data_IF_806452664889
#
_entry.id   IF_806452664889
#
_cell.length_a   1.000
_cell.length_b   1.000
_cell.length_c   1.000
_cell.angle_alpha   90.00
_cell.angle_beta   90.00
_cell.angle_gamma   90.00
#
_symmetry.space_group_name_H-M   'P 1'
#
loop_
_entity.id
_entity.type
_entity.pdbx_description
1 polymer ?
#
# COMPACT_ATOMS: atom_id res chain seq x y z
N UNK A 1 -29.68 25.32 22.49
CA UNK A 1 -29.69 24.52 21.29
C UNK A 1 -29.87 24.76 19.86
N UNK A 2 -30.08 26.21 19.66
CA UNK A 2 -29.70 26.48 18.15
C UNK A 2 -28.69 25.90 17.54
N UNK A 3 -27.69 26.20 18.68
CA UNK A 3 -26.01 26.05 17.93
C UNK A 3 -25.75 24.61 17.99
N UNK A 4 -26.72 23.80 18.67
CA UNK A 4 -26.04 22.04 18.49
C UNK A 4 -26.66 21.93 17.45
N UNK A 5 -28.38 22.95 17.16
CA UNK A 5 -28.51 22.30 15.67
C UNK A 5 -28.11 22.36 14.38
N UNK A 6 -27.72 23.80 14.59
CA UNK A 6 -26.78 24.35 13.55
C UNK A 6 -25.80 23.67 12.98
N UNK A 7 -24.82 23.13 14.20
CA UNK A 7 -23.32 22.16 14.16
C UNK A 7 -23.88 20.93 13.65
N UNK A 8 -24.83 20.35 14.08
CA UNK A 8 -25.08 18.91 13.69
C UNK A 8 -25.58 19.14 12.03
N UNK A 9 -26.40 20.62 11.69
CA UNK A 9 -26.75 20.49 10.41
C UNK A 9 -25.40 20.53 9.38
N UNK A 10 -24.27 21.48 9.85
CA UNK A 10 -23.34 21.97 9.11
C UNK A 10 -22.42 21.06 8.92
N UNK A 11 -22.29 19.67 9.50
CA UNK A 11 -21.68 18.42 10.30
C UNK A 11 -22.54 17.63 8.89
N UNK A 12 -23.79 17.63 8.93
CA UNK A 12 -24.26 16.81 7.90
C UNK A 12 -24.34 17.38 6.38
N UNK A 13 -24.28 18.81 6.19
CA UNK A 13 -23.90 19.08 4.79
C UNK A 13 -22.47 18.71 4.25
N UNK A 14 -21.82 18.80 5.13
CA UNK A 14 -20.06 19.13 5.22
C UNK A 14 -19.46 20.49 4.62
N UNK A 15 -20.15 21.52 4.25
CA UNK A 15 -19.38 23.19 4.19
C UNK A 15 -18.93 23.99 5.00
N UNK A 16 -19.28 23.55 6.70
CA UNK A 16 -18.92 24.93 7.60
C UNK A 16 -17.42 24.54 8.65
N UNK A 17 -16.02 23.83 8.14
CA UNK A 17 -14.97 23.79 8.76
C UNK A 17 -14.38 25.20 8.29
N UNK A 18 -14.75 26.91 8.53
CA UNK A 18 -13.75 27.70 8.60
C UNK A 18 -12.60 27.49 9.36
N UNK A 19 -11.53 27.14 8.30
CA UNK A 19 -10.48 27.16 8.56
C UNK A 19 -9.32 26.19 8.18
N UNK A 20 -10.14 24.75 7.73
CA UNK A 20 -9.38 23.86 6.75
C UNK A 20 -9.40 24.01 5.56
N UNK A 21 -8.26 24.38 4.87
CA UNK A 21 -7.67 23.88 3.49
C UNK A 21 -7.68 23.46 2.74
N UNK A 22 -7.81 21.52 3.70
CA UNK A 22 -8.14 20.74 3.16
C UNK A 22 -9.58 20.52 3.36
N UNK A 23 -10.94 20.06 3.36
CA UNK A 23 -12.05 19.82 3.30
C UNK A 23 -11.78 18.50 4.16
N UNK A 24 -12.23 18.33 5.15
CA UNK A 24 -12.61 16.62 5.29
C UNK A 24 -12.99 15.55 4.89
N UNK A 25 -11.90 14.38 4.18
CA UNK A 25 -12.27 13.50 3.50
C UNK A 25 -13.47 12.72 3.55
N UNK A 26 -13.73 12.31 5.13
CA UNK A 26 -14.75 11.82 6.09
C UNK A 26 -15.88 13.18 6.13
N UNK A 27 -16.38 13.19 5.09
CA UNK A 27 -17.82 14.02 5.98
C UNK A 27 -18.71 13.62 6.93
N UNK A 28 -19.42 14.03 7.32
CA UNK A 28 -20.70 13.76 8.46
C UNK A 28 -20.89 12.26 8.69
N UNK A 29 -21.14 11.56 7.57
CA UNK A 29 -21.34 10.07 7.60
C UNK A 29 -20.01 9.23 8.30
N UNK A 30 -19.11 9.62 7.41
CA UNK A 30 -17.57 8.93 8.42
C UNK A 30 -17.62 7.37 7.67
N UNK A 31 -17.64 7.40 6.30
CA UNK A 31 -17.49 6.03 5.82
C UNK A 31 -16.29 5.61 6.24
N UNK A 32 -15.10 5.92 6.85
CA UNK A 32 -14.22 5.27 6.93
C UNK A 32 -13.76 5.34 8.65
N UNK A 33 -15.00 5.53 8.83
CA UNK A 33 -15.13 5.00 10.46
C UNK A 33 -14.75 3.93 11.32
N UNK A 34 -15.01 2.96 9.85
CA UNK A 34 -14.73 1.39 9.85
C UNK A 34 -12.95 1.46 10.23
N UNK A 35 -12.46 2.12 9.54
CA UNK A 35 -11.17 1.76 8.97
C UNK A 35 -10.15 2.70 10.19
N UNK A 36 -10.85 3.61 10.70
CA UNK A 36 -10.28 4.73 11.76
C UNK A 36 -10.12 3.88 12.87
N UNK A 37 -11.13 3.36 12.78
CA UNK A 37 -11.39 2.11 14.44
C UNK A 37 -10.37 0.81 14.33
N UNK A 38 -9.92 0.49 13.14
CA UNK A 38 -8.89 -0.70 13.06
C UNK A 38 -8.07 -0.87 13.95
N UNK A 39 -7.59 -1.56 14.59
CA UNK A 39 -6.21 -1.98 15.54
C UNK A 39 -4.99 -2.12 14.45
N UNK A 40 -4.08 -1.46 14.43
CA UNK A 40 -2.63 -1.12 14.51
C UNK A 40 -1.89 -2.59 14.19
N UNK A 41 -1.81 -3.71 13.40
CA UNK A 41 -1.49 -4.85 13.41
C UNK A 41 -0.01 -5.14 13.45
N UNK A 42 0.89 -3.87 12.77
CA UNK A 42 2.00 -4.17 13.09
C UNK A 42 2.49 -2.36 12.08
N UNK A 43 3.58 -2.41 12.72
CA UNK A 43 4.16 -0.67 12.96
C UNK A 43 6.08 -1.23 11.97
N UNK A 44 5.95 -0.41 11.10
CA UNK A 44 7.53 -1.01 9.69
C UNK A 44 7.31 0.59 9.59
N UNK A 45 9.19 1.08 9.55
CA UNK A 45 9.54 2.43 8.93
C UNK A 45 9.91 2.23 7.46
N UNK A 46 9.32 3.41 7.31
CA UNK A 46 9.53 4.09 5.78
C UNK A 46 9.19 3.08 5.04
N UNK A 47 8.03 2.07 5.09
CA UNK A 47 7.38 1.66 4.19
C UNK A 47 6.90 2.24 3.30
N UNK A 48 6.67 1.83 1.96
CA UNK A 48 5.83 2.76 0.48
C UNK A 48 5.27 2.06 -0.27
N UNK A 49 5.25 0.94 -0.34
CA UNK A 49 4.47 -0.19 -1.48
C UNK A 49 4.11 -1.42 -0.27
N UNK A 50 2.96 -1.85 -0.58
CA UNK A 50 2.05 -2.87 -0.09
C UNK A 50 1.17 -3.70 -1.21
N UNK A 51 1.68 -4.70 -0.97
CA UNK A 51 0.66 -6.11 -1.83
C UNK A 51 0.12 -6.96 -0.72
N UNK A 52 -1.03 -8.14 -1.06
CA UNK A 52 -1.31 -8.98 -0.90
C UNK A 52 -0.05 -10.30 -1.20
N UNK A 53 0.16 -11.06 -1.08
CA UNK A 53 1.07 -12.44 -1.59
C UNK A 53 0.37 -13.32 -1.31
N UNK A 54 0.64 -14.59 -2.00
CA UNK A 54 0.50 -16.19 -1.63
C UNK A 54 0.04 -16.58 0.04
N UNK A 55 1.09 -16.03 0.58
CA UNK A 55 1.18 -17.12 2.22
C UNK A 55 1.53 -14.95 3.22
N UNK A 56 1.13 -14.40 2.69
CA UNK A 56 0.99 -13.32 3.79
C UNK A 56 0.98 -11.69 3.03
N UNK A 57 1.87 -10.96 3.26
CA UNK A 57 1.84 -9.50 1.99
C UNK A 57 3.55 -9.80 2.79
N UNK A 58 3.62 -8.87 0.85
CA UNK A 58 4.70 -7.83 0.94
C UNK A 58 4.54 -6.52 0.82
N UNK A 59 5.74 -6.24 1.62
CA UNK A 59 5.55 -4.12 1.33
C UNK A 59 7.85 -4.06 0.82
N UNK A 60 7.58 -2.53 0.84
CA UNK A 60 8.58 -2.59 0.28
C UNK A 60 9.27 -1.58 1.11
N UNK A 61 10.35 -1.12 1.27
CA UNK A 61 11.00 0.11 2.13
C UNK A 61 12.29 0.72 1.77
N UNK A 62 11.94 1.82 1.08
CA UNK A 62 13.81 1.80 -0.04
C UNK A 62 14.09 0.80 -1.00
N UNK A 63 15.06 0.30 -0.31
CA UNK A 63 15.15 -0.58 -1.57
C UNK A 63 15.06 -2.18 -1.00
N UNK A 64 14.60 -2.24 0.20
CA UNK A 64 14.31 -3.66 0.71
C UNK A 64 12.85 -4.03 0.25
N UNK A 65 12.76 -5.65 0.12
CA UNK A 65 11.43 -6.06 -0.02
C UNK A 65 11.06 -6.88 1.34
N UNK A 66 10.19 -6.49 2.03
CA UNK A 66 9.85 -7.38 3.45
C UNK A 66 8.14 -8.33 3.02
N UNK A 67 9.02 -9.59 3.38
CA UNK A 67 7.99 -10.05 3.77
C UNK A 67 7.22 -10.58 5.03
N UNK A 68 6.05 -10.13 5.14
CA UNK A 68 4.89 -10.44 6.75
C UNK A 68 4.21 -11.90 6.60
N UNK A 69 4.47 -12.59 7.06
CA UNK A 69 3.30 -13.97 7.56
C UNK A 69 2.91 -13.23 8.69
N UNK A 70 1.27 -14.33 9.01
CA UNK A 70 0.40 -14.35 10.11
C UNK A 70 1.22 -15.62 11.28
N UNK A 71 1.04 -14.77 12.57
CA UNK A 71 1.86 -16.00 13.89
C UNK A 71 0.53 -16.60 14.01
N UNK A 72 0.09 -17.69 13.25
CA UNK A 72 -1.07 -18.59 13.17
C UNK A 72 -2.20 -18.03 13.47
N UNK A 73 -2.52 -17.09 13.71
CA UNK A 73 -3.22 -15.74 13.93
C UNK A 73 -3.32 -14.99 13.07
N UNK A 74 -4.17 -14.50 12.34
CA UNK A 74 -4.48 -13.15 11.25
C UNK A 74 -4.92 -12.00 12.28
N UNK A 75 -4.68 -12.22 13.41
CA UNK A 75 -4.55 -10.56 14.34
C UNK A 75 -3.32 -10.09 14.46
N UNK A 76 -2.34 -11.03 14.35
CA UNK A 76 -0.92 -10.76 14.18
C UNK A 76 0.25 -11.02 12.82
N UNK A 77 0.86 -9.65 12.17
CA UNK A 77 1.91 -10.17 11.61
C UNK A 77 3.52 -10.40 12.22
N UNK A 78 4.46 -11.38 11.64
CA UNK A 78 5.63 -11.41 11.82
C UNK A 78 6.59 -10.60 10.56
N UNK A 79 7.63 -10.19 10.55
CA UNK A 79 8.75 -10.12 9.42
C UNK A 79 9.59 -11.67 9.37
N UNK A 80 9.10 -11.83 8.57
CA UNK A 80 9.33 -13.01 8.14
C UNK A 80 10.53 -12.85 7.22
N UNK A 81 10.58 -12.59 6.31
CA UNK A 81 11.71 -12.22 5.59
C UNK A 81 12.44 -10.86 5.33
N UNK A 82 13.51 -10.66 5.14
CA UNK A 82 13.94 -9.51 3.87
C UNK A 82 14.86 -9.61 3.19
N UNK A 83 14.56 -9.11 1.71
CA UNK A 83 15.06 -9.09 0.60
C UNK A 83 15.51 -7.66 0.38
N UNK A 84 17.23 -7.23 0.21
CA UNK A 84 17.51 -6.28 -0.99
C UNK A 84 17.85 -6.38 -2.29
N UNK A 85 17.30 -5.24 -2.58
CA UNK A 85 17.15 -5.29 -3.97
C UNK A 85 18.40 -4.05 -4.80
N UNK A 86 18.61 -4.29 -5.95
CA UNK A 86 19.91 -3.58 -6.29
C UNK A 86 19.38 -1.49 -6.74
N UNK A 87 18.50 -0.81 -6.12
CA UNK A 87 17.62 0.48 -6.07
C UNK A 87 16.17 0.33 -5.09
N UNK A 88 15.74 1.30 -5.06
CA UNK A 88 14.51 2.06 -4.53
C UNK A 88 13.57 1.26 -5.33
N UNK A 89 12.71 0.02 -4.39
CA UNK A 89 11.48 -0.36 -4.91
C UNK A 89 10.62 0.69 -5.08
N UNK A 90 9.67 1.10 -6.09
CA UNK A 90 9.07 1.75 -6.70
C UNK A 90 7.84 1.33 -6.79
N UNK A 91 7.24 0.30 -6.89
CA UNK A 91 6.24 -0.50 -6.83
C UNK A 91 6.36 -1.70 -6.76
N UNK A 92 5.49 -2.88 -6.56
CA UNK A 92 5.11 -4.23 -6.33
C UNK A 92 3.96 -4.77 -6.77
N UNK A 93 3.69 -5.46 -7.61
CA UNK A 93 2.24 -6.51 -7.68
C UNK A 93 2.42 -8.19 -7.32
N UNK A 94 1.56 -8.99 -7.22
CA UNK A 94 1.64 -10.39 -6.86
C UNK A 94 0.66 -10.95 -7.74
N UNK A 95 0.42 -11.85 -8.17
CA UNK A 95 -0.44 -12.75 -8.70
C UNK A 95 -0.36 -14.42 -8.55
N UNK A 96 -0.86 -15.05 -7.35
CA UNK A 96 -0.16 -16.13 -6.42
C UNK A 96 0.80 -16.27 -6.04
N UNK A 97 1.92 -16.58 -6.40
CA UNK A 97 3.16 -17.36 -6.37
C UNK A 97 4.22 -16.31 -7.30
N UNK A 98 3.68 -15.25 -8.34
CA UNK A 98 4.50 -15.28 -9.10
C UNK A 98 4.25 -13.19 -8.58
N UNK A 99 5.63 -12.50 -9.07
CA UNK A 99 5.65 -11.48 -8.08
C UNK A 99 6.14 -10.77 -9.40
N UNK A 100 5.92 -9.19 -9.36
CA UNK A 100 6.55 -7.65 -10.49
C UNK A 100 7.15 -6.87 -9.33
N UNK A 101 8.02 -6.57 -9.60
CA UNK A 101 9.05 -5.47 -8.88
C UNK A 101 9.63 -5.09 -9.27
N UNK A 102 9.19 -3.53 -9.39
CA UNK A 102 9.29 -2.34 -10.54
C UNK A 102 10.87 -1.70 -9.18
N UNK A 103 11.97 -1.41 -10.25
CA UNK A 103 13.12 -0.89 -9.12
C UNK A 103 13.84 0.37 -10.06
N UNK A 104 14.24 1.38 -9.51
CA UNK A 104 14.39 2.46 -10.38
C UNK A 104 15.60 2.58 -10.65
N UNK A 105 15.51 3.08 -11.82
CA UNK A 105 16.28 2.76 -13.27
C UNK A 105 16.71 1.60 -13.42
N UNK A 106 16.21 0.48 -13.29
CA UNK A 106 15.89 -0.80 -13.45
C UNK A 106 15.28 -1.36 -14.35
N UNK A 107 13.70 -1.20 -14.36
CA UNK A 107 13.12 -1.70 -14.59
C UNK A 107 11.91 -2.53 -13.72
N UNK A 108 10.70 -3.15 -14.73
CA UNK A 108 10.26 -4.48 -13.86
C UNK A 108 11.12 -5.60 -14.27
N UNK A 109 10.99 -6.25 -12.57
CA UNK A 109 11.77 -7.68 -12.52
C UNK A 109 10.28 -8.59 -12.64
N UNK A 110 10.36 -9.16 -13.32
CA UNK A 110 9.43 -10.87 -12.87
C UNK A 110 10.14 -11.86 -12.19
N UNK A 111 9.86 -12.31 -11.03
CA UNK A 111 9.39 -13.61 -10.44
C UNK A 111 8.34 -14.37 -10.26
N UNK A 112 8.89 -15.79 -10.79
CA UNK A 112 8.47 -16.99 -10.35
C UNK A 112 8.94 -18.26 -9.86
N UNK A 113 7.72 -18.91 -8.74
CA UNK A 113 8.64 -20.10 -8.81
C UNK A 113 9.48 -21.07 -9.28
N UNK A 114 10.59 -21.30 -8.87
CA UNK A 114 11.65 -22.50 -9.59
C UNK A 114 12.29 -21.45 -10.93
N UNK A 115 11.77 -20.43 -11.39
CA UNK A 115 12.44 -19.37 -12.40
C UNK A 115 13.43 -18.47 -12.07
N UNK A 116 14.46 -18.15 -12.46
CA UNK A 116 15.16 -17.26 -12.53
C UNK A 116 15.07 -15.42 -12.56
N UNK A 117 14.80 -14.79 -11.71
CA UNK A 117 14.30 -13.48 -11.64
C UNK A 117 14.88 -12.58 -13.58
N UNK A 118 13.86 -12.43 -13.68
CA UNK A 118 13.92 -11.93 -15.31
C UNK A 118 13.33 -10.65 -15.42
N UNK A 119 14.40 -9.55 -15.98
CA UNK A 119 13.69 -8.28 -16.88
C UNK A 119 12.34 -8.28 -17.69
N UNK A 120 11.27 -7.55 -17.36
CA UNK A 120 10.49 -7.26 -18.54
C UNK A 120 10.57 -6.40 -18.97
N UNK A 121 10.69 -6.66 -20.79
CA UNK A 121 10.91 -6.02 -21.88
C UNK A 121 9.98 -5.53 -22.79
N UNK A 122 9.05 -4.00 -23.09
CA UNK A 122 7.99 -4.05 -23.46
C UNK A 122 8.16 -3.20 -24.52
N UNK A 123 8.39 -3.47 -26.12
CA UNK A 123 8.66 -2.75 -27.21
C UNK A 123 8.20 -1.30 -27.35
N UNK A 124 8.70 -0.56 -26.96
CA UNK A 124 8.54 1.23 -27.26
C UNK A 124 8.25 1.55 -25.64
N UNK A 125 8.37 0.71 -24.94
CA UNK A 125 8.17 1.48 -23.45
C UNK A 125 9.63 1.34 -22.70
N UNK A 126 9.96 2.12 -21.73
CA UNK A 126 10.79 2.40 -21.18
C UNK A 126 10.02 2.30 -19.21
N UNK A 127 10.32 0.90 -19.02
CA UNK A 127 9.31 0.77 -18.16
C UNK A 127 10.59 1.81 -16.27
N UNK A 128 11.44 2.10 -16.46
CA UNK A 128 12.35 2.77 -15.53
C UNK A 128 12.09 3.41 -14.20
N UNK A 129 10.48 3.84 -14.59
CA UNK A 129 9.77 5.40 -13.42
C UNK A 129 8.70 4.65 -13.07
N UNK A 130 8.54 3.38 -12.91
CA UNK A 130 6.80 2.57 -12.83
C UNK A 130 6.57 2.71 -11.20
N UNK A 131 5.91 3.18 -10.90
CA UNK A 131 5.41 3.92 -9.96
C UNK A 131 3.77 2.93 -9.10
N UNK A 132 3.04 2.28 -9.86
CA UNK A 132 1.77 1.30 -9.78
C UNK A 132 2.04 0.35 -10.88
N UNK A 133 1.08 -0.71 -10.27
CA UNK A 133 1.39 -2.05 -11.13
C UNK A 133 0.52 -3.08 -10.49
N UNK A 134 -0.36 -3.64 -11.32
CA UNK A 134 -1.34 -4.61 -10.62
C UNK A 134 -0.94 -5.79 -12.22
N UNK A 135 -1.90 -7.09 -11.78
CA UNK A 135 -1.37 -8.19 -12.98
C UNK A 135 -3.13 -8.05 -12.83
N UNK A 136 -3.56 -8.28 -14.46
CA UNK A 136 -4.98 -8.05 -15.20
C UNK A 136 -5.47 -9.68 -14.98
#
# INVERSE_FOLDING_TARGET
MIAAIYKAWANFRGFDLTGSTVPPMDGPLRPNAKLDAMPVLMQLDGVDNLTAAHDGMLCSSGNDLLTLSTAGDASQFELSARRSMDGPVTAIAALGESLAIAVEGRGILLESPGAASRPLTIEGLNPSCVTAMVFA
#
